data_IF_530000876403
#
_entry.id   IF_530000876403
#
_cell.length_a   1.000
_cell.length_b   1.000
_cell.length_c   1.000
_cell.angle_alpha   90.00
_cell.angle_beta   90.00
_cell.angle_gamma   90.00
#
_symmetry.space_group_name_H-M   'P 1'
#
loop_
_entity.id
_entity.type
_entity.pdbx_description
1 polymer ?
#
# COMPACT_ATOMS: atom_id res chain seq x y z
N UNK A 1 8.62 -5.27 -5.17
CA UNK A 1 7.88 -4.18 -5.81
C UNK A 1 7.15 -5.01 -7.17
N UNK A 2 5.81 -4.49 -7.71
CA UNK A 2 5.23 -5.20 -8.29
C UNK A 2 4.06 -4.22 -9.29
N UNK A 3 4.03 -4.78 -10.71
CA UNK A 3 3.17 -3.70 -11.07
C UNK A 3 1.83 -4.15 -10.65
N UNK A 4 1.09 -3.06 -11.03
CA UNK A 4 -0.17 -3.30 -10.39
C UNK A 4 -1.09 -2.30 -11.04
N UNK A 5 -2.09 -3.14 -12.22
CA UNK A 5 -2.95 -2.18 -13.27
C UNK A 5 -4.31 -2.46 -12.00
N UNK A 6 -4.92 -1.52 -11.82
CA UNK A 6 -6.35 -1.35 -10.71
C UNK A 6 -7.48 -0.55 -11.34
N UNK A 7 -7.64 0.11 -12.20
CA UNK A 7 -8.18 0.51 -13.19
C UNK A 7 -8.72 1.21 -14.78
N UNK A 8 -9.17 1.15 -15.78
CA UNK A 8 -9.46 2.13 -16.34
C UNK A 8 -9.67 3.06 -16.24
N UNK A 9 -8.75 3.82 -16.84
CA UNK A 9 -8.98 5.49 -16.91
C UNK A 9 -9.65 6.21 -17.71
N UNK A 10 -10.05 7.58 -17.86
CA UNK A 10 -10.71 8.06 -18.81
C UNK A 10 -9.62 8.17 -20.07
N UNK A 11 -8.03 7.91 -19.73
CA UNK A 11 -7.35 7.78 -21.43
C UNK A 11 -6.96 6.66 -21.32
N UNK A 12 -6.46 5.54 -20.49
CA UNK A 12 -5.53 4.83 -20.45
C UNK A 12 -5.60 3.88 -19.21
N UNK A 13 -5.60 2.44 -18.99
CA UNK A 13 -5.46 1.82 -17.74
C UNK A 13 -4.11 2.44 -16.80
N UNK A 14 -4.78 2.70 -15.55
CA UNK A 14 -3.84 3.27 -14.91
C UNK A 14 -3.57 2.05 -13.90
N UNK A 15 -2.17 2.15 -14.20
CA UNK A 15 -0.63 1.09 -13.69
C UNK A 15 0.34 2.34 -12.77
N UNK A 16 1.16 0.93 -11.65
CA UNK A 16 1.52 1.83 -11.26
C UNK A 16 2.22 0.86 -10.45
N UNK A 17 4.17 0.82 -9.78
CA UNK A 17 4.69 0.22 -8.87
C UNK A 17 4.13 0.07 -7.83
N UNK A 18 4.16 -0.82 -7.26
CA UNK A 18 3.63 -0.90 -5.38
C UNK A 18 4.97 -1.92 -5.08
N UNK A 19 5.01 -1.73 -3.74
CA UNK A 19 5.45 -2.67 -2.99
C UNK A 19 4.61 -2.56 -1.39
N UNK A 20 5.06 -3.85 -1.10
CA UNK A 20 3.73 -3.82 0.52
C UNK A 20 4.87 -4.28 1.35
N UNK A 21 4.86 -4.16 2.38
CA UNK A 21 5.66 -4.73 3.70
C UNK A 21 4.83 -4.98 4.77
N UNK A 22 4.71 -5.98 5.80
CA UNK A 22 4.70 -5.53 7.10
C UNK A 22 5.60 -5.03 8.03
N UNK A 23 4.58 -4.14 9.35
CA UNK A 23 5.36 -3.05 9.36
C UNK A 23 4.68 -3.33 10.99
N UNK A 24 5.38 -2.90 12.31
CA UNK A 24 5.21 -2.61 13.04
C UNK A 24 4.63 -1.13 13.76
N UNK A 25 3.70 -0.60 14.04
CA UNK A 25 3.32 1.01 13.75
C UNK A 25 3.59 1.18 15.23
N UNK A 26 4.84 1.62 16.26
CA UNK A 26 5.03 2.06 17.30
C UNK A 26 4.14 3.19 17.57
N UNK A 27 2.81 3.57 18.56
CA UNK A 27 2.33 4.96 18.76
C UNK A 27 2.66 4.78 20.51
N UNK A 28 3.90 5.58 20.44
CA UNK A 28 4.21 6.06 21.79
C UNK A 28 4.36 5.17 23.44
N UNK A 29 5.50 4.93 23.51
CA UNK A 29 5.76 3.83 24.12
C UNK A 29 6.04 2.30 23.61
N UNK A 30 6.93 2.26 22.89
CA UNK A 30 7.28 0.77 22.23
C UNK A 30 6.92 -0.45 23.55
N UNK A 31 6.18 -0.97 23.64
CA UNK A 31 5.81 -2.23 24.33
C UNK A 31 5.88 -3.11 23.01
N UNK A 32 7.01 -3.77 22.91
CA UNK A 32 6.83 -4.73 21.26
C UNK A 32 6.00 -6.32 21.38
N UNK A 33 5.10 -6.20 22.72
CA UNK A 33 3.79 -7.09 23.32
C UNK A 33 2.67 -6.43 22.26
N UNK A 34 2.51 -5.40 22.28
CA UNK A 34 1.02 -4.88 21.93
C UNK A 34 1.15 -4.51 20.59
N UNK A 35 2.21 -4.49 19.90
CA UNK A 35 2.52 -4.20 18.10
C UNK A 35 2.12 -5.30 17.40
N UNK A 36 0.59 -4.93 17.11
CA UNK A 36 0.28 -5.60 15.97
C UNK A 36 0.81 -5.23 14.40
N UNK A 37 1.53 -5.70 13.52
CA UNK A 37 1.49 -5.86 12.27
C UNK A 37 0.45 -5.08 11.62
N UNK A 38 1.26 -3.87 10.93
CA UNK A 38 0.40 -3.33 9.36
C UNK A 38 0.75 -3.94 8.33
N UNK A 39 -0.40 -3.98 7.32
CA UNK A 39 0.49 -3.40 6.48
C UNK A 39 0.49 -1.99 5.90
N UNK A 40 2.01 -1.80 5.50
CA UNK A 40 2.14 -0.42 4.34
C UNK A 40 2.17 -1.15 3.09
N UNK A 41 1.66 -0.20 2.44
CA UNK A 41 1.80 -0.25 0.78
C UNK A 41 2.77 1.12 0.48
N UNK A 42 3.36 0.54 -0.54
CA UNK A 42 3.92 1.81 -1.00
C UNK A 42 3.86 1.76 -2.47
N UNK A 43 2.85 3.34 -3.08
CA UNK A 43 3.59 3.76 -4.35
C UNK A 43 4.84 4.44 -4.83
N UNK A 44 5.76 3.34 -5.65
CA UNK A 44 7.11 3.60 -6.35
C UNK A 44 6.50 3.93 -8.09
N UNK A 45 6.11 4.70 -8.42
CA UNK A 45 5.73 4.87 -9.92
C UNK A 45 7.59 4.76 -11.06
N UNK A 46 6.97 4.41 -12.15
CA UNK A 46 8.53 3.84 -12.53
C UNK A 46 9.22 5.46 -12.89
N UNK A 47 9.00 6.25 -13.34
CA UNK A 47 9.62 7.48 -13.83
C UNK A 47 9.58 8.33 -12.61
N UNK A 48 9.49 7.89 -11.06
CA UNK A 48 10.13 8.50 -9.80
C UNK A 48 11.13 8.12 -9.02
N UNK A 49 12.28 8.68 -8.72
CA UNK A 49 13.59 8.40 -8.38
C UNK A 49 13.09 7.82 -6.68
N UNK A 50 12.09 8.20 -6.41
CA UNK A 50 11.67 7.61 -4.34
C UNK A 50 9.94 7.58 -4.97
N UNK A 51 9.67 6.52 -3.82
CA UNK A 51 8.20 6.41 -3.55
C UNK A 51 7.04 8.00 -3.44
N UNK A 52 6.50 7.94 -3.79
CA UNK A 52 5.57 8.77 -3.90
C UNK A 52 4.41 8.89 -2.91
N UNK A 53 3.87 7.59 -2.73
CA UNK A 53 2.81 7.65 -1.48
C UNK A 53 2.43 6.12 -0.60
N UNK A 54 2.19 6.43 0.44
CA UNK A 54 2.08 5.50 1.73
C UNK A 54 0.85 5.15 2.15
N UNK A 55 0.71 4.05 2.37
CA UNK A 55 -0.92 4.06 2.93
C UNK A 55 -0.60 2.89 4.27
N UNK A 56 -1.05 2.64 5.33
CA UNK A 56 -1.15 2.23 6.28
C UNK A 56 -2.63 1.36 6.31
N UNK A 57 -2.57 -0.11 6.69
CA UNK A 57 -3.75 -0.46 6.82
C UNK A 57 -3.81 -1.92 7.39
N UNK A 58 -4.57 -1.40 8.32
CA UNK A 58 -4.94 -2.73 9.70
C UNK A 58 -5.95 -4.23 8.87
N UNK A 59 -4.99 -4.65 7.75
CA UNK A 59 -6.12 -5.40 6.55
C UNK A 59 -5.55 -6.85 6.98
N UNK A 60 -6.28 -7.94 7.27
CA UNK A 60 -5.99 -9.57 7.34
C UNK A 60 -4.56 -9.83 6.84
N UNK A 61 -3.25 -10.55 7.00
CA UNK A 61 -1.97 -10.99 6.46
C UNK A 61 -2.44 -11.57 5.06
N UNK A 62 -3.37 -12.33 5.20
CA UNK A 62 -4.18 -13.38 4.10
C UNK A 62 -4.82 -12.20 2.66
N UNK A 63 -4.68 -11.09 3.14
CA UNK A 63 -4.97 -9.99 2.30
C UNK A 63 -4.49 -9.87 0.55
N UNK A 64 -5.24 -9.88 -0.13
CA UNK A 64 -4.38 -10.41 -1.67
C UNK A 64 -3.17 -8.42 -2.44
N UNK A 65 -2.61 -8.92 -2.88
CA UNK A 65 -2.03 -7.68 -3.31
C UNK A 65 -2.72 -6.67 -3.90
N UNK A 66 -3.73 -7.38 -4.74
CA UNK A 66 -4.03 -6.26 -5.52
C UNK A 66 -5.96 -5.46 -5.19
N UNK A 67 -6.27 -6.48 -4.09
CA UNK A 67 -7.31 -5.55 -3.10
C UNK A 67 -6.60 -4.99 -2.19
N UNK A 68 -5.38 -4.92 -1.86
CA UNK A 68 -5.10 -3.72 -0.82
C UNK A 68 -4.63 -2.57 -1.94
N UNK A 69 -4.03 -2.83 -3.13
CA UNK A 69 -4.14 -1.11 -3.75
C UNK A 69 -5.46 -0.78 -3.81
N UNK A 70 -6.43 -1.54 -4.47
CA UNK A 70 -7.44 -1.32 -4.65
C UNK A 70 -8.43 -0.41 -3.69
N UNK A 71 -8.06 -0.84 -2.23
CA UNK A 71 -8.05 0.02 -0.66
C UNK A 71 -8.39 0.98 -1.12
N UNK A 72 -6.68 1.09 -1.51
CA UNK A 72 -5.99 1.83 -1.25
C UNK A 72 -5.89 3.11 -2.11
N UNK A 73 -6.37 3.13 -3.04
CA UNK A 73 -6.86 3.88 -4.33
C UNK A 73 -8.53 4.30 -4.62
N UNK A 74 -9.19 3.37 -3.54
CA UNK A 74 -10.86 3.73 -3.46
C UNK A 74 -10.97 5.28 -2.86
N UNK A 75 -10.25 5.55 -1.78
CA UNK A 75 -10.29 7.02 -1.01
C UNK A 75 -10.13 7.93 -1.87
N UNK A 76 -9.51 8.17 -2.85
CA UNK A 76 -9.11 9.31 -3.75
C UNK A 76 -9.84 9.22 -4.83
N UNK A 77 -11.29 9.62 -4.86
CA UNK A 77 -11.97 9.92 -6.04
C UNK A 77 -12.95 11.05 -6.21
#
# INVERSE_FOLDING_TARGET
WRTVVWREGSADFLSSRFARVRVSVGHNKLIPETLRPEWLLVEWPENETDPTKYWLATLPETIGFRPLVDLAKLRWR
#
